data_IF_158521467995
#
_entry.id   IF_158521467995
#
_cell.length_a   1.000
_cell.length_b   1.000
_cell.length_c   1.000
_cell.angle_alpha   90.00
_cell.angle_beta   90.00
_cell.angle_gamma   90.00
#
_symmetry.space_group_name_H-M   'P 1'
#
loop_
_entity.id
_entity.type
_entity.pdbx_description
1 polymer ?
#
# COMPACT_ATOMS: atom_id res chain seq x y z
N UNK A 1 29.74 23.93 -38.20
CA UNK A 1 29.62 22.50 -38.90
C UNK A 1 30.16 21.28 -37.91
N UNK A 2 31.54 20.96 -37.25
CA UNK A 2 32.03 20.32 -36.83
C UNK A 2 31.61 20.60 -35.10
N UNK A 3 31.51 21.38 -35.02
CA UNK A 3 30.93 21.32 -33.14
C UNK A 3 29.23 21.03 -33.21
N UNK A 4 28.78 21.62 -33.91
CA UNK A 4 27.63 20.95 -34.02
C UNK A 4 27.52 19.42 -34.29
N UNK A 5 27.94 18.81 -35.09
CA UNK A 5 27.64 17.84 -35.79
C UNK A 5 28.00 16.52 -34.09
N UNK A 6 29.30 17.22 -33.04
CA UNK A 6 29.71 16.49 -31.98
C UNK A 6 28.45 16.99 -31.00
N UNK A 7 27.49 17.64 -30.99
CA UNK A 7 26.29 18.22 -29.76
C UNK A 7 25.40 17.40 -30.46
N UNK A 8 25.02 16.84 -31.73
CA UNK A 8 23.93 16.01 -32.21
C UNK A 8 24.17 14.89 -32.16
N UNK A 9 25.70 14.33 -32.75
CA UNK A 9 26.03 12.95 -32.35
C UNK A 9 25.91 12.30 -30.37
N UNK A 10 26.34 13.42 -29.23
CA UNK A 10 25.88 13.69 -28.19
C UNK A 10 24.38 13.01 -27.65
N UNK A 11 23.37 14.18 -28.47
CA UNK A 11 22.03 13.73 -28.23
C UNK A 11 21.29 12.56 -29.02
N UNK A 12 22.20 12.27 -29.71
CA UNK A 12 21.72 10.77 -30.26
C UNK A 12 22.15 9.69 -29.52
N UNK A 13 23.15 9.46 -28.89
CA UNK A 13 23.69 8.78 -27.94
C UNK A 13 23.00 8.46 -26.74
N UNK A 14 22.86 10.17 -26.30
CA UNK A 14 21.43 10.07 -25.26
C UNK A 14 20.38 9.62 -25.27
N UNK A 15 20.00 9.86 -26.33
CA UNK A 15 18.82 9.34 -26.95
C UNK A 15 18.72 7.29 -26.89
N UNK A 16 19.85 6.79 -27.39
CA UNK A 16 19.96 5.56 -27.26
C UNK A 16 20.09 5.25 -26.18
N UNK A 17 20.90 5.90 -25.40
CA UNK A 17 21.10 5.46 -23.53
C UNK A 17 19.44 5.49 -23.17
N UNK A 18 18.92 6.48 -23.44
CA UNK A 18 17.68 6.67 -22.73
C UNK A 18 16.78 5.34 -23.26
N UNK A 19 16.66 5.42 -24.32
CA UNK A 19 15.86 4.19 -24.67
C UNK A 19 16.37 2.51 -24.19
N UNK A 20 17.58 2.20 -24.57
CA UNK A 20 18.01 1.28 -23.76
C UNK A 20 17.74 0.86 -22.30
N UNK A 21 17.61 2.05 -21.40
CA UNK A 21 17.64 2.15 -19.81
C UNK A 21 16.20 1.92 -19.88
N UNK A 22 15.13 2.73 -20.13
CA UNK A 22 14.13 2.00 -20.54
C UNK A 22 13.92 0.50 -20.13
N UNK A 23 14.58 -0.22 -21.68
CA UNK A 23 14.10 -1.18 -22.10
C UNK A 23 14.93 -2.13 -21.03
N UNK A 24 15.76 -1.76 -20.17
CA UNK A 24 16.48 -2.44 -19.41
C UNK A 24 15.96 -2.54 -17.85
N UNK A 25 15.55 -1.54 -17.73
CA UNK A 25 14.41 -1.21 -16.64
C UNK A 25 13.35 -2.03 -16.81
N UNK A 26 12.08 -2.08 -17.71
CA UNK A 26 11.45 -2.94 -18.17
C UNK A 26 11.77 -4.61 -17.75
N UNK A 27 12.67 -5.06 -18.36
CA UNK A 27 13.28 -5.79 -18.60
C UNK A 27 13.79 -6.89 -16.98
N UNK A 28 14.92 -6.28 -16.83
CA UNK A 28 14.77 -5.90 -14.89
C UNK A 28 13.49 -6.18 -13.81
N UNK A 29 12.47 -5.64 -13.98
CA UNK A 29 11.32 -5.56 -13.59
C UNK A 29 10.38 -6.67 -13.95
N UNK A 30 10.37 -6.89 -15.41
CA UNK A 30 9.87 -8.28 -15.94
C UNK A 30 10.64 -9.11 -15.15
N UNK A 31 11.60 -9.87 -15.18
CA UNK A 31 12.46 -10.99 -14.38
C UNK A 31 12.48 -10.90 -12.93
N UNK A 32 12.49 -9.92 -12.26
CA UNK A 32 11.87 -9.35 -11.03
C UNK A 32 10.87 -8.73 -10.36
N UNK A 33 9.67 -8.82 -10.37
CA UNK A 33 8.76 -8.06 -9.99
C UNK A 33 8.50 -6.74 -8.62
N UNK A 34 9.41 -7.54 -7.98
CA UNK A 34 9.70 -6.99 -6.44
C UNK A 34 10.34 -5.88 -6.54
N UNK A 35 10.89 -5.72 -7.69
CA UNK A 35 12.14 -4.51 -7.66
C UNK A 35 10.74 -2.71 -7.39
N UNK A 36 9.99 -3.14 -8.03
CA UNK A 36 9.30 -1.94 -8.37
C UNK A 36 8.65 -1.97 -6.41
N UNK A 37 9.06 -2.42 -5.63
CA UNK A 37 8.87 -2.16 -4.18
C UNK A 37 10.18 -1.84 -3.65
N UNK A 38 11.58 -2.04 -4.35
CA UNK A 38 12.71 -1.82 -3.66
C UNK A 38 13.43 -1.03 -4.10
N UNK A 39 12.88 -0.78 -5.18
CA UNK A 39 13.46 0.92 -6.10
C UNK A 39 12.57 2.18 -6.30
N UNK A 40 13.09 3.33 -5.69
CA UNK A 40 12.39 4.52 -6.15
C UNK A 40 13.01 4.86 -7.23
N UNK A 41 11.96 6.17 -7.66
CA UNK A 41 11.93 6.57 -8.89
C UNK A 41 13.83 7.00 -9.54
N UNK A 42 14.68 6.67 -8.66
CA UNK A 42 16.05 7.37 -9.13
C UNK A 42 17.03 6.49 -7.95
N UNK A 43 17.03 5.28 -7.82
CA UNK A 43 17.83 4.62 -7.25
C UNK A 43 19.18 4.09 -8.33
N UNK A 44 20.13 4.24 -7.89
CA UNK A 44 21.17 4.01 -8.64
C UNK A 44 22.25 2.89 -8.45
N UNK A 45 21.31 1.56 -7.46
CA UNK A 45 21.43 -0.07 -7.61
C UNK A 45 21.21 -0.70 -9.21
N UNK A 46 19.91 0.13 -10.01
CA UNK A 46 19.67 -0.28 -11.17
C UNK A 46 20.27 0.36 -12.11
N UNK A 47 20.98 -0.75 -12.89
CA UNK A 47 21.68 0.12 -14.27
C UNK A 47 20.43 0.55 -15.62
N UNK A 48 19.31 0.10 -15.71
CA UNK A 48 18.40 1.10 -15.88
C UNK A 48 18.43 2.88 -15.51
N UNK A 49 17.70 2.74 -14.46
CA UNK A 49 18.11 3.86 -13.79
C UNK A 49 19.20 4.95 -13.80
N UNK A 50 20.37 4.08 -13.84
CA UNK A 50 22.06 5.28 -13.91
C UNK A 50 22.11 5.51 -15.78
N UNK A 51 21.41 4.58 -16.17
CA UNK A 51 21.98 4.82 -18.04
C UNK A 51 20.53 5.70 -18.53
N UNK A 52 19.19 5.61 -18.01
CA UNK A 52 18.21 7.07 -17.79
C UNK A 52 19.13 8.20 -17.77
N UNK A 53 19.52 8.69 -16.41
CA UNK A 53 20.32 9.35 -15.99
C UNK A 53 21.06 10.30 -17.31
N UNK A 54 22.21 8.99 -17.62
CA UNK A 54 23.32 9.70 -18.18
C UNK A 54 22.29 10.44 -19.86
N UNK A 55 21.69 9.10 -20.33
CA UNK A 55 20.63 9.31 -21.26
C UNK A 55 20.16 11.09 -21.60
N UNK A 56 19.70 11.36 -19.87
CA UNK A 56 19.16 12.54 -20.04
C UNK A 56 20.12 13.61 -20.01
N UNK A 57 21.21 13.58 -19.15
CA UNK A 57 22.14 14.39 -19.41
C UNK A 57 22.80 14.83 -20.44
N UNK A 58 23.07 13.79 -21.75
CA UNK A 58 23.78 13.60 -23.15
C UNK A 58 22.53 14.27 -23.75
N UNK A 59 21.12 14.11 -23.69
CA UNK A 59 19.74 14.66 -24.48
C UNK A 59 20.39 15.84 -24.61
N UNK A 60 20.25 16.37 -23.25
CA UNK A 60 20.36 18.28 -22.90
C UNK A 60 21.60 19.00 -23.57
N UNK A 61 22.56 18.54 -22.99
CA UNK A 61 23.93 18.69 -23.48
C UNK A 61 23.69 18.80 -25.24
N UNK A 62 23.40 17.92 -25.86
CA UNK A 62 23.79 17.79 -26.94
C UNK A 62 22.04 18.75 -27.62
N UNK A 63 21.28 18.97 -27.10
CA UNK A 63 20.22 19.90 -27.54
C UNK A 63 20.61 21.29 -27.61
N UNK A 64 21.03 21.81 -25.94
CA UNK A 64 21.91 22.93 -25.73
C UNK A 64 22.87 23.52 -26.38
N UNK A 65 23.88 22.55 -26.52
CA UNK A 65 25.18 22.78 -27.54
C UNK A 65 24.77 22.79 -29.57
N UNK A 66 23.94 21.88 -29.44
CA UNK A 66 23.59 22.21 -30.70
C UNK A 66 22.64 23.61 -31.33
N UNK A 67 21.54 24.07 -30.65
CA UNK A 67 21.34 25.22 -30.26
C UNK A 67 22.29 26.51 -30.26
N UNK A 68 22.78 26.50 -29.34
CA UNK A 68 23.94 27.57 -29.42
C UNK A 68 24.99 27.32 -30.36
N UNK A 69 25.11 26.16 -31.31
CA UNK A 69 26.60 26.67 -32.67
C UNK A 69 25.34 27.07 -34.01
N UNK A 70 24.16 26.69 -33.76
CA UNK A 70 23.70 26.75 -35.12
C UNK A 70 22.69 27.86 -35.01
N UNK A 71 22.09 28.65 -34.21
CA UNK A 71 20.44 29.43 -34.20
C UNK A 71 21.25 30.72 -34.25
N UNK A 72 20.94 31.33 -35.49
CA UNK A 72 20.99 32.71 -35.56
C UNK A 72 20.95 33.63 -34.56
N UNK A 73 21.26 33.73 -33.35
CA UNK A 73 20.63 34.33 -32.42
C UNK A 73 21.66 35.85 -31.72
N UNK A 74 21.71 36.74 -31.66
CA UNK A 74 22.55 37.42 -30.95
C UNK A 74 23.07 37.09 -29.38
N UNK A 75 24.12 37.03 -28.90
CA UNK A 75 24.75 36.97 -27.74
C UNK A 75 24.10 36.59 -26.41
N UNK A 76 23.18 37.59 -26.84
CA UNK A 76 22.07 37.65 -25.04
C UNK A 76 21.46 36.36 -25.05
N UNK A 77 20.44 36.15 -26.12
CA UNK A 77 19.63 35.65 -26.74
C UNK A 77 20.12 34.14 -26.29
N UNK A 78 21.47 34.00 -26.64
CA UNK A 78 22.15 32.52 -26.59
C UNK A 78 22.26 32.48 -24.49
N UNK A 79 22.45 33.18 -24.36
CA UNK A 79 22.85 33.61 -22.92
C UNK A 79 21.68 33.46 -22.05
N UNK A 80 20.45 33.83 -22.60
CA UNK A 80 19.09 33.39 -22.19
C UNK A 80 18.53 32.04 -22.06
N UNK A 81 18.67 31.69 -23.31
CA UNK A 81 18.82 29.85 -23.87
C UNK A 81 19.82 29.13 -22.42
N UNK A 82 21.22 29.47 -22.46
CA UNK A 82 21.83 28.67 -21.21
C UNK A 82 21.12 29.17 -19.74
N UNK A 83 20.97 30.13 -19.44
CA UNK A 83 20.64 30.44 -18.13
C UNK A 83 19.47 29.70 -17.86
N UNK A 84 18.13 29.63 -19.02
CA UNK A 84 17.16 29.16 -19.21
C UNK A 84 16.60 27.59 -18.59
N UNK A 85 17.78 27.01 -19.30
CA UNK A 85 18.10 25.41 -19.49
C UNK A 85 18.72 25.22 -18.07
N UNK A 86 19.53 25.93 -17.74
CA UNK A 86 20.50 25.88 -16.11
C UNK A 86 19.15 26.08 -15.13
N UNK A 87 18.71 26.65 -15.46
CA UNK A 87 17.63 27.19 -14.13
C UNK A 87 16.14 25.91 -14.34
N UNK A 88 15.92 25.42 -15.31
CA UNK A 88 14.88 24.09 -15.31
C UNK A 88 15.83 22.69 -14.75
N UNK A 89 17.14 22.53 -15.39
CA UNK A 89 17.94 21.61 -14.47
C UNK A 89 17.63 21.69 -13.41
N UNK A 90 18.01 22.54 -12.58
CA UNK A 90 18.36 23.19 -11.18
C UNK A 90 16.54 23.08 -10.60
N UNK A 91 16.07 23.10 -10.88
CA UNK A 91 14.13 23.32 -10.63
C UNK A 91 13.79 21.60 -10.82
N UNK A 92 13.96 20.94 -11.76
CA UNK A 92 13.99 19.81 -11.87
C UNK A 92 14.72 18.79 -11.01
N UNK A 93 15.89 19.08 -10.40
CA UNK A 93 16.68 18.23 -9.69
C UNK A 93 16.45 18.57 -8.09
N UNK A 94 15.92 20.01 -7.98
CA UNK A 94 15.14 20.13 -6.28
C UNK A 94 13.61 19.26 -6.12
N UNK A 95 12.88 19.72 -7.41
CA UNK A 95 11.81 18.74 -7.10
C UNK A 95 11.90 16.89 -7.00
N UNK A 96 12.44 16.69 -7.92
CA UNK A 96 12.88 15.39 -7.80
C UNK A 96 13.23 15.07 -6.16
N UNK A 97 14.68 15.84 -6.02
CA UNK A 97 15.30 16.17 -4.30
C UNK A 97 13.63 15.80 -3.37
N UNK A 98 12.97 16.83 -3.62
CA UNK A 98 11.75 17.13 -2.42
C UNK A 98 11.15 16.16 -2.68
N UNK A 99 10.95 15.24 -3.85
CA UNK A 99 9.81 14.08 -3.94
C UNK A 99 10.72 13.24 -3.76
N UNK A 100 11.74 12.68 -3.42
CA UNK A 100 12.47 11.72 -3.05
C UNK A 100 12.58 12.04 -1.28
N UNK A 101 12.55 13.02 -0.56
CA UNK A 101 12.17 13.35 0.50
C UNK A 101 11.17 13.44 1.05
N UNK A 102 9.79 13.20 0.07
CA UNK A 102 8.42 13.13 0.81
C UNK A 102 8.43 11.61 1.44
N UNK A 103 9.23 10.96 -0.20
CA UNK A 103 8.91 9.25 0.03
C UNK A 103 9.56 9.06 1.71
N UNK A 104 10.62 9.94 2.10
CA UNK A 104 11.28 9.36 3.34
C UNK A 104 10.75 10.23 4.72
N UNK A 105 9.83 11.05 4.30
CA UNK A 105 9.44 11.51 5.24
C UNK A 105 7.60 10.55 5.65
N UNK A 106 6.98 10.54 4.83
CA UNK A 106 5.68 9.78 5.17
C UNK A 106 6.26 8.60 6.14
N UNK A 107 7.21 8.36 6.56
CA UNK A 107 7.58 7.32 7.15
C UNK A 107 7.71 7.54 8.68
N UNK A 108 7.35 9.06 9.29
CA UNK A 108 7.76 9.39 10.49
C UNK A 108 7.30 10.83 10.78
N UNK A 109 5.95 10.75 10.59
CA UNK A 109 4.54 11.73 11.31
C UNK A 109 4.19 10.78 12.03
N UNK A 110 3.96 10.89 13.15
CA UNK A 110 2.81 10.56 14.19
C UNK A 110 2.45 11.49 15.10
N UNK A 111 1.17 11.81 15.21
CA UNK A 111 0.76 12.22 16.10
C UNK A 111 -0.89 10.86 16.74
N UNK A 112 -1.41 11.63 18.22
CA UNK A 112 -1.93 10.23 19.27
C UNK A 112 -3.08 10.52 18.97
N UNK A 113 -3.90 9.10 18.37
CA UNK A 113 -4.92 8.60 18.80
C UNK A 113 -5.33 7.27 18.53
N UNK A 114 -5.63 6.77 19.96
CA UNK A 114 -5.35 4.73 19.87
C UNK A 114 -4.31 4.43 19.25
N UNK A 115 -3.63 3.80 19.69
CA UNK A 115 -2.36 3.21 19.96
C UNK A 115 -2.26 1.83 19.36
N UNK A 116 -2.28 1.65 18.18
CA UNK A 116 -2.53 0.51 17.12
C UNK A 116 -0.92 0.82 16.36
N UNK A 117 0.06 -0.23 16.72
CA UNK A 117 1.81 -0.02 16.49
C UNK A 117 1.43 -0.50 14.84
N UNK A 118 1.75 0.29 13.97
CA UNK A 118 2.14 -0.04 13.01
C UNK A 118 3.68 -0.63 13.03
N UNK A 119 4.06 -1.58 13.49
CA UNK A 119 5.16 -1.90 14.08
C UNK A 119 5.93 -1.85 12.91
N UNK A 120 6.81 -1.03 12.34
CA UNK A 120 7.20 -1.09 10.97
C UNK A 120 8.63 -2.27 11.42
N UNK A 121 8.60 -2.74 9.96
CA UNK A 121 8.96 -4.16 10.08
C UNK A 121 10.60 -4.16 10.47
N UNK A 122 10.58 -5.46 11.99
CA UNK A 122 11.66 -5.36 12.65
C UNK A 122 12.66 -5.47 12.30
N UNK A 123 12.78 -5.93 10.59
CA UNK A 123 13.75 -6.11 10.10
C UNK A 123 13.55 -6.33 8.58
N UNK A 124 14.54 -6.22 7.61
CA UNK A 124 13.89 -6.48 6.38
C UNK A 124 13.72 -7.80 5.80
N UNK A 125 12.21 -8.22 4.92
CA UNK A 125 12.26 -9.33 4.98
C UNK A 125 13.35 -10.36 3.82
N UNK A 126 13.09 -11.59 3.60
CA UNK A 126 13.78 -11.87 2.93
C UNK A 126 13.09 -12.21 1.51
N UNK A 127 13.46 -12.53 0.49
CA UNK A 127 13.18 -12.95 -1.16
C UNK A 127 11.56 -13.84 -0.88
N UNK A 128 12.01 -14.83 0.05
CA UNK A 128 11.22 -16.18 0.03
C UNK A 128 9.94 -15.35 0.90
N UNK A 129 10.26 -14.80 1.87
CA UNK A 129 9.48 -14.07 2.34
C UNK A 129 8.75 -12.99 1.40
N UNK A 130 9.13 -12.07 0.66
CA UNK A 130 8.31 -11.24 0.45
C UNK A 130 7.49 -11.68 -1.39
N UNK A 131 8.26 -12.46 -1.98
CA UNK A 131 7.33 -13.73 -2.41
C UNK A 131 6.08 -14.34 -2.41
N UNK A 132 6.28 -15.26 -1.04
CA UNK A 132 5.26 -15.63 -0.05
C UNK A 132 4.37 -14.65 0.13
N UNK A 133 4.46 -13.22 1.31
CA UNK A 133 3.63 -12.18 1.14
C UNK A 133 3.01 -11.99 0.03
N UNK A 134 3.25 -11.77 -1.25
CA UNK A 134 2.81 -10.99 -2.30
C UNK A 134 2.27 -12.53 -3.03
N UNK A 135 2.35 -13.64 -3.08
CA UNK A 135 1.66 -14.37 -3.46
C UNK A 135 0.16 -15.08 -2.83
N UNK A 136 0.56 -14.82 -1.06
CA UNK A 136 -0.65 -14.61 -0.36
C UNK A 136 -1.96 -13.53 -0.60
N UNK A 137 -1.23 -12.60 -0.87
CA UNK A 137 -2.54 -11.36 -1.61
C UNK A 137 -2.58 -11.42 -2.84
N UNK A 138 -2.03 -11.86 -3.95
CA UNK A 138 -2.59 -12.38 -5.39
C UNK A 138 -3.72 -13.39 -4.92
N UNK A 139 -3.37 -14.51 -4.64
CA UNK A 139 -4.10 -15.33 -4.49
C UNK A 139 -5.76 -15.14 -3.61
N UNK A 140 -5.22 -14.23 -2.70
CA UNK A 140 -6.68 -14.51 -1.84
C UNK A 140 -7.32 -13.21 -2.47
N UNK A 141 -6.40 -12.16 -3.25
CA UNK A 141 -7.21 -10.86 -3.90
C UNK A 141 -8.16 -11.79 -5.14
N UNK A 142 -8.02 -12.89 -5.88
CA UNK A 142 -8.12 -13.64 -6.93
C UNK A 142 -9.58 -14.54 -6.45
N UNK A 143 -9.43 -15.21 -5.15
CA UNK A 143 -10.15 -16.02 -5.06
C UNK A 143 -11.39 -15.31 -4.00
N UNK A 144 -11.05 -14.12 -3.10
CA UNK A 144 -12.48 -13.38 -2.58
C UNK A 144 -12.97 -12.64 -3.58
N UNK A 145 -12.52 -12.39 -4.77
CA UNK A 145 -13.48 -11.91 -5.98
C UNK A 145 -14.41 -12.07 -6.12
N UNK A 146 -15.17 -13.68 -6.13
CA UNK A 146 -16.15 -13.62 -6.30
C UNK A 146 -17.25 -13.82 -5.14
N UNK A 147 -16.80 -13.61 -4.18
CA UNK A 147 -17.81 -12.50 -3.34
C UNK A 147 -18.12 -11.12 -3.38
N UNK A 148 -17.63 -10.51 -4.64
CA UNK A 148 -17.87 -9.03 -4.70
C UNK A 148 -19.18 -8.68 -4.17
N UNK A 149 -20.19 -9.60 -4.43
CA UNK A 149 -21.49 -9.46 -4.17
C UNK A 149 -21.41 -10.26 -2.69
N UNK A 150 -22.28 -9.07 -1.51
CA UNK A 150 -21.95 -10.20 -0.93
C UNK A 150 -23.10 -11.58 -0.39
N UNK A 151 -24.43 -11.36 -1.34
CA UNK A 151 -24.49 -12.61 -1.50
C UNK A 151 -24.50 -13.62 -1.71
N UNK A 152 -23.36 -13.81 -2.28
CA UNK A 152 -22.39 -14.81 -2.61
C UNK A 152 -21.42 -15.19 -1.85
N UNK A 153 -21.50 -14.43 -0.55
CA UNK A 153 -20.56 -14.86 0.78
C UNK A 153 -21.52 -15.40 1.38
N UNK A 154 -23.07 -14.71 1.65
CA UNK A 154 -24.01 -15.34 2.76
C UNK A 154 -24.74 -16.69 2.02
N UNK A 155 -24.47 -16.60 0.73
CA UNK A 155 -25.02 -17.90 0.28
C UNK A 155 -24.15 -19.37 0.68
N UNK A 156 -22.57 -18.88 0.84
CA UNK A 156 -21.82 -20.11 1.39
C UNK A 156 -21.75 -20.29 2.82
N UNK A 157 -22.27 -19.54 3.71
CA UNK A 157 -22.13 -19.53 4.86
C UNK A 157 -21.43 -18.56 5.67
N UNK A 158 -20.92 -17.27 4.84
CA UNK A 158 -20.69 -16.08 6.36
C UNK A 158 -21.70 -15.35 6.38
N UNK A 159 -21.65 -14.85 7.60
CA UNK A 159 -22.50 -14.40 8.87
C UNK A 159 -21.88 -12.88 9.17
N UNK A 160 -22.68 -12.05 9.53
CA UNK A 160 -22.21 -11.29 9.99
C UNK A 160 -21.40 -11.01 11.52
N UNK A 161 -20.34 -10.44 12.00
CA UNK A 161 -19.86 -10.51 13.04
C UNK A 161 -20.19 -9.02 13.90
N UNK A 162 -20.49 -7.84 12.89
CA UNK A 162 -20.83 -7.00 13.23
C UNK A 162 -22.72 -6.87 12.67
N UNK A 163 -22.88 -5.55 13.78
CA UNK A 163 -24.12 -5.05 13.02
C UNK A 163 -24.37 -4.75 11.83
N UNK A 164 -25.12 -5.25 10.79
CA UNK A 164 -25.05 -5.25 9.03
C UNK A 164 -24.81 -3.80 8.69
N UNK A 165 -25.36 -2.71 9.36
CA UNK A 165 -25.49 -1.11 9.02
C UNK A 165 -24.09 -0.43 9.18
N UNK A 166 -23.38 -1.19 10.39
CA UNK A 166 -21.58 -0.21 10.59
C UNK A 166 -21.36 -0.29 9.42
N UNK A 167 -20.58 0.92 9.31
CA UNK A 167 -20.10 1.42 8.16
C UNK A 167 -18.81 0.53 7.67
N UNK A 168 -17.61 -0.32 8.30
CA UNK A 168 -17.05 -1.12 8.16
C UNK A 168 -17.74 -3.26 8.70
N UNK A 169 -17.82 -3.87 8.19
CA UNK A 169 -18.82 -5.35 8.75
C UNK A 169 -17.71 -6.32 8.44
N UNK A 170 -17.18 -7.42 8.96
CA UNK A 170 -16.41 -8.36 9.11
C UNK A 170 -17.54 -9.13 9.05
N UNK A 171 -17.58 -10.12 7.44
CA UNK A 171 -18.69 -11.35 6.94
C UNK A 171 -17.55 -12.72 7.75
N UNK A 172 -17.58 -14.00 8.84
CA UNK A 172 -17.61 -14.88 8.91
C UNK A 172 -17.76 -15.95 8.58
N UNK A 173 -17.07 -16.96 8.18
CA UNK A 173 -17.41 -17.98 7.86
C UNK A 173 -16.84 -19.28 8.98
N UNK A 174 -17.45 -19.61 9.93
CA UNK A 174 -17.53 -20.31 11.05
C UNK A 174 -17.07 -21.71 10.68
N UNK A 175 -17.38 -22.17 9.00
CA UNK A 175 -16.97 -23.81 8.62
C UNK A 175 -15.68 -23.48 8.07
N UNK A 176 -14.84 -21.96 7.79
CA UNK A 176 -13.25 -22.39 7.65
C UNK A 176 -12.87 -21.83 8.89
N UNK A 177 -13.04 -21.85 9.91
CA UNK A 177 -12.32 -21.86 11.41
C UNK A 177 -11.55 -23.40 11.48
N UNK A 178 -10.73 -24.02 10.87
CA UNK A 178 -10.22 -25.18 10.88
C UNK A 178 -8.85 -25.21 10.44
N UNK A 179 -7.71 -25.89 11.44
CA UNK A 179 -6.31 -26.37 10.92
C UNK A 179 -6.04 -26.50 9.37
N UNK A 180 -7.03 -26.78 8.62
CA UNK A 180 -6.61 -26.71 7.07
C UNK A 180 -7.20 -26.14 6.41
N UNK A 181 -7.80 -24.83 7.15
CA UNK A 181 -7.64 -23.81 5.72
C UNK A 181 -7.15 -22.24 6.60
N UNK A 182 -6.00 -23.07 7.03
CA UNK A 182 -5.24 -21.70 7.72
C UNK A 182 -4.72 -21.37 6.55
N UNK A 183 -4.44 -19.41 6.41
CA UNK A 183 -4.17 -19.49 4.93
C UNK A 183 -4.21 -19.75 3.72
N UNK A 184 -5.29 -20.27 3.29
CA UNK A 184 -6.42 -20.85 2.54
C UNK A 184 -6.91 -19.79 1.72
N UNK A 185 -6.55 -19.54 0.36
CA UNK A 185 -7.11 -18.23 -0.44
C UNK A 185 -8.71 -18.38 -0.79
N UNK A 186 -8.75 -19.86 -0.84
CA UNK A 186 -10.33 -20.52 -0.99
C UNK A 186 -11.09 -20.19 0.27
N UNK A 187 -10.99 -20.31 1.15
CA UNK A 187 -11.20 -20.68 2.41
C UNK A 187 -11.24 -19.73 3.33
N UNK A 188 -11.22 -18.11 3.03
CA UNK A 188 -10.95 -17.39 3.83
C UNK A 188 -11.53 -17.43 5.09
N UNK A 189 -11.70 -16.63 6.31
CA UNK A 189 -12.07 -16.89 7.09
C UNK A 189 -13.25 -15.73 7.83
N UNK A 190 -12.64 -14.51 7.16
CA UNK A 190 -13.75 -13.48 7.55
C UNK A 190 -13.03 -12.51 6.16
N UNK A 191 -14.26 -11.61 5.59
CA UNK A 191 -14.81 -10.98 4.34
C UNK A 191 -14.94 -9.69 4.95
N UNK A 192 -14.15 -8.85 4.32
CA UNK A 192 -14.37 -7.11 4.99
C UNK A 192 -15.25 -6.46 4.07
N UNK A 193 -16.02 -6.11 4.34
CA UNK A 193 -16.52 -4.90 3.48
C UNK A 193 -16.93 -3.56 3.98
N UNK A 194 -16.62 -2.54 3.21
CA UNK A 194 -17.24 -1.34 3.34
C UNK A 194 -18.93 -1.02 2.58
N UNK A 195 -19.30 0.06 4.11
CA UNK A 195 -20.65 0.57 3.40
C UNK A 195 -20.39 1.86 3.59
N UNK A 196 -20.27 1.66 1.69
CA UNK A 196 -19.94 3.30 1.57
C UNK A 196 -21.51 4.15 0.49
N UNK A 197 -20.79 5.59 0.45
CA UNK A 197 -22.26 6.37 -0.26
C UNK A 197 -22.74 5.49 -1.60
N UNK A 198 -21.66 5.07 -2.32
CA UNK A 198 -21.84 4.23 -3.70
C UNK A 198 -22.00 2.73 -3.70
N UNK A 199 -22.77 2.34 -2.53
CA UNK A 199 -22.74 1.28 -2.07
C UNK A 199 -21.80 0.29 -1.14
N UNK A 200 -22.25 -1.11 -1.01
CA UNK A 200 -21.18 -1.99 -0.52
C UNK A 200 -19.91 -2.62 -1.06
N UNK A 201 -19.23 -2.25 -0.37
CA UNK A 201 -18.05 -2.73 -1.34
C UNK A 201 -16.83 -3.79 -0.28
N UNK A 202 -16.47 -5.00 -1.01
CA UNK A 202 -15.39 -5.88 -0.71
C UNK A 202 -14.26 -4.84 -0.94
N UNK A 203 -13.95 -4.63 0.50
CA UNK A 203 -12.53 -3.52 0.83
C UNK A 203 -11.38 -4.67 1.08
N UNK A 204 -11.33 -5.98 1.72
CA UNK A 204 -10.16 -6.82 2.34
C UNK A 204 -10.58 -8.18 2.60
N UNK A 205 -9.68 -9.24 2.76
CA UNK A 205 -10.04 -10.50 3.73
C UNK A 205 -9.03 -10.72 5.00
N UNK A 206 -9.60 -11.15 5.73
CA UNK A 206 -9.12 -11.83 6.94
C UNK A 206 -9.33 -12.84 7.46
N UNK A 207 -7.60 -13.01 7.70
CA UNK A 207 -7.35 -15.00 7.78
C UNK A 207 -7.29 -14.76 9.44
N UNK A 208 -7.97 -16.14 9.94
CA UNK A 208 -8.22 -15.91 12.24
C UNK A 208 -7.82 -17.46 11.99
N UNK A 209 -7.33 -17.51 13.26
CA UNK A 209 -6.83 -18.53 13.69
C UNK A 209 -7.41 -19.65 13.97
N UNK A 210 -7.79 -20.73 14.42
CA UNK A 210 -8.71 -21.25 14.25
C UNK A 210 -9.28 -21.35 16.16
N UNK A 211 -7.96 -21.05 17.28
CA UNK A 211 -8.25 -21.08 18.25
C UNK A 211 -7.65 -20.43 19.00
N UNK A 212 -7.93 -19.52 19.69
CA UNK A 212 -6.88 -18.46 20.82
C UNK A 212 -5.60 -19.33 21.35
N UNK A 213 -4.37 -18.20 21.49
CA UNK A 213 -3.20 -18.60 21.67
C UNK A 213 -2.10 -19.76 20.90
N UNK A 214 -3.00 -19.78 19.31
CA UNK A 214 -2.21 -20.85 18.28
C UNK A 214 -1.54 -19.34 17.84
N UNK A 215 -0.29 -19.45 17.49
CA UNK A 215 0.75 -18.75 16.58
C UNK A 215 0.40 -18.65 15.40
N UNK A 216 -0.09 -17.80 14.33
CA UNK A 216 0.06 -17.67 12.76
C UNK A 216 1.15 -18.04 11.93
N UNK A 217 1.06 -18.98 11.27
CA UNK A 217 2.25 -19.17 10.15
C UNK A 217 2.88 -17.37 9.68
N UNK A 218 4.15 -17.90 10.28
CA UNK A 218 4.79 -16.29 9.82
C UNK A 218 5.33 -16.53 8.18
N UNK A 219 4.69 -16.50 6.99
CA UNK A 219 5.31 -16.92 5.97
C UNK A 219 6.01 -15.97 4.82
N UNK A 220 5.58 -14.09 5.70
CA UNK A 220 5.84 -13.22 5.22
C UNK A 220 7.07 -12.56 6.24
N UNK A 221 7.69 -13.52 7.04
CA UNK A 221 8.43 -12.71 7.88
C UNK A 221 7.77 -10.87 8.47
N UNK A 222 8.33 -10.40 8.55
CA UNK A 222 8.04 -8.98 9.64
C UNK A 222 6.75 -8.41 8.26
N UNK A 223 6.39 -8.81 7.24
CA UNK A 223 5.42 -8.25 6.36
C UNK A 223 3.84 -8.80 7.22
N UNK A 224 3.81 -9.83 7.82
CA UNK A 224 2.56 -10.58 7.60
C UNK A 224 2.58 -10.45 8.90
N UNK A 225 2.20 -9.60 9.92
CA UNK A 225 1.97 -9.59 11.34
C UNK A 225 0.58 -9.96 11.79
N UNK A 226 0.76 -11.44 12.51
CA UNK A 226 -0.36 -11.35 13.31
C UNK A 226 -0.74 -11.02 14.42
N UNK A 227 -1.78 -10.22 14.76
CA UNK A 227 -2.43 -9.62 15.78
C UNK A 227 -3.94 -10.25 16.61
N UNK A 228 -4.21 -9.50 17.81
CA UNK A 228 -5.68 -10.23 18.49
C UNK A 228 -6.11 -9.12 18.73
N UNK A 229 -7.24 -8.93 19.20
CA UNK A 229 -8.17 -7.57 19.52
C UNK A 229 -8.19 -8.43 21.18
N UNK A 230 -7.79 -7.69 22.17
CA UNK A 230 -8.65 -7.96 23.14
C UNK A 230 -9.27 -6.85 24.30
N UNK A 231 -9.87 -5.73 23.39
CA UNK A 231 -10.68 -4.75 23.43
C UNK A 231 -12.30 -4.90 22.98
N UNK A 232 -12.62 -6.11 22.40
CA UNK A 232 -14.10 -6.29 21.83
C UNK A 232 -15.10 -6.94 22.76
N UNK A 233 -16.08 -6.12 22.63
CA UNK A 233 -17.20 -6.90 23.55
C UNK A 233 -18.03 -7.49 22.55
N UNK A 234 -18.41 -8.78 23.02
CA UNK A 234 -18.98 -9.37 22.42
C UNK A 234 -20.67 -10.06 23.13
N UNK A 235 -21.56 -9.50 21.92
CA UNK A 235 -23.07 -9.45 22.58
C UNK A 235 -23.18 -11.46 23.12
N UNK A 236 -23.64 -11.49 24.26
CA UNK A 236 -23.82 -13.07 25.28
C UNK A 236 -24.79 -13.39 24.20
N UNK A 237 -25.68 -13.26 24.24
CA UNK A 237 -26.86 -14.25 23.17
C UNK A 237 -26.53 -14.22 21.64
N UNK A 238 -26.01 -13.55 20.64
CA UNK A 238 -25.87 -13.27 19.18
C UNK A 238 -24.43 -13.56 19.31
N UNK A 239 -23.39 -13.23 19.65
CA UNK A 239 -22.20 -13.47 19.61
C UNK A 239 -21.71 -12.03 18.41
N UNK A 240 -22.19 -11.63 18.78
CA UNK A 240 -21.68 -10.49 17.55
C UNK A 240 -20.95 -9.22 18.24
N UNK A 241 -20.18 -8.57 17.70
CA UNK A 241 -19.51 -7.49 18.62
C UNK A 241 -20.32 -6.41 18.11
N UNK A 242 -20.33 -5.87 19.56
CA UNK A 242 -20.96 -4.75 19.69
C UNK A 242 -20.75 -3.44 20.02
N UNK A 243 -19.62 -3.54 20.70
CA UNK A 243 -18.76 -2.52 21.41
C UNK A 243 -17.14 -2.69 21.11
N UNK A 244 -16.76 -1.48 21.50
CA UNK A 244 -14.92 -1.65 22.31
C UNK A 244 -14.57 -1.27 23.68
N UNK A 245 -14.09 -1.80 24.33
CA UNK A 245 -13.87 -1.38 25.79
C UNK A 245 -12.99 -0.07 25.35
N UNK A 246 -12.85 0.65 26.12
CA UNK A 246 -11.95 2.18 25.91
C UNK A 246 -11.92 2.84 24.59
N UNK A 247 -13.12 2.82 24.19
CA UNK A 247 -13.45 3.64 22.69
C UNK A 247 -14.57 4.29 23.03
N UNK A 248 -13.97 6.00 22.64
CA UNK A 248 -15.31 6.82 22.45
C UNK A 248 -16.51 7.05 21.16
N UNK A 249 -15.86 6.05 20.42
CA UNK A 249 -16.51 5.93 18.55
C UNK A 249 -18.42 5.59 19.41
N UNK A 250 -18.18 4.68 20.32
CA UNK A 250 -19.53 4.10 20.56
C UNK A 250 -20.30 4.80 21.81
N UNK A 251 -19.58 5.55 22.49
CA UNK A 251 -20.14 6.02 24.11
C UNK A 251 -20.84 7.12 23.46
N UNK A 252 -22.17 7.41 23.49
CA UNK A 252 -22.92 8.48 23.48
C UNK A 252 -23.45 8.50 24.74
N UNK A 253 -22.89 7.91 25.78
CA UNK A 253 -22.83 8.82 27.27
C UNK A 253 -21.65 8.24 28.00
N UNK A 254 -20.23 9.49 28.13
CA UNK A 254 -19.50 9.15 28.93
C UNK A 254 -18.54 8.18 28.82
N UNK A 255 -17.50 8.70 27.74
CA UNK A 255 -16.72 7.83 27.29
C UNK A 255 -15.68 7.80 28.63
N UNK A 256 -15.75 6.77 29.52
CA UNK A 256 -15.02 6.36 30.82
C UNK A 256 -14.75 5.04 30.76
N UNK A 257 -16.06 4.04 30.70
CA UNK A 257 -16.18 2.49 31.06
C UNK A 257 -15.38 1.75 30.43
N UNK A 258 -14.08 1.19 31.30
CA UNK A 258 -12.85 0.19 31.18
C UNK A 258 -14.17 -1.00 30.76
N UNK A 259 -15.26 -0.79 30.39
CA UNK A 259 -16.50 -2.73 30.64
C UNK A 259 -17.26 -2.05 29.92
N UNK A 260 -17.14 -3.50 29.15
CA UNK A 260 -18.31 -3.82 28.37
C UNK A 260 -19.93 -3.23 28.49
N UNK A 261 -20.88 -3.15 27.28
CA UNK A 261 -22.29 -2.98 27.86
C UNK A 261 -22.87 -4.17 28.26
N UNK A 262 -23.98 -3.80 29.19
CA UNK A 262 -24.82 -4.48 29.64
C UNK A 262 -25.27 -6.06 29.05
N UNK A 263 -25.09 -7.24 29.18
CA UNK A 263 -25.26 -8.34 27.85
C UNK A 263 -24.16 -8.68 27.03
N UNK A 264 -22.78 -8.20 27.38
CA UNK A 264 -21.65 -8.25 26.47
C UNK A 264 -20.83 -8.63 26.99
N UNK A 265 -19.90 -9.17 26.57
CA UNK A 265 -18.47 -9.79 27.49
C UNK A 265 -17.28 -9.29 26.68
N UNK A 266 -16.31 -8.66 27.51
CA UNK A 266 -14.93 -8.61 26.81
C UNK A 266 -14.25 -9.82 26.37
N UNK A 267 -14.22 -10.57 24.98
CA UNK A 267 -13.11 -11.53 24.69
C UNK A 267 -12.04 -11.20 23.90
N UNK A 268 -10.52 -12.12 24.30
CA UNK A 268 -9.44 -11.47 23.03
C UNK A 268 -9.73 -12.72 22.03
N UNK A 269 -9.94 -11.87 20.90
CA UNK A 269 -9.67 -12.96 19.66
C UNK A 269 -8.57 -13.89 19.84
N UNK A 270 -8.99 -14.54 18.59
CA UNK A 270 -7.74 -15.28 17.83
C UNK A 270 -6.70 -14.73 17.44
N UNK A 271 -5.15 -14.65 17.18
CA UNK A 271 -4.57 -13.95 16.43
C UNK A 271 -5.64 -14.39 14.81
N UNK A 272 -5.09 -12.79 14.13
CA UNK A 272 -5.75 -12.93 12.24
C UNK A 272 -4.70 -11.93 11.78
N UNK A 273 -4.66 -12.23 10.65
CA UNK A 273 -3.37 -11.44 9.17
C UNK A 273 -4.71 -10.82 8.53
N UNK A 274 -4.84 -9.51 8.41
CA UNK A 274 -5.80 -9.03 7.58
C UNK A 274 -4.77 -8.95 5.71
N UNK A 275 -5.87 -9.05 4.70
CA UNK A 275 -5.21 -8.86 3.73
C UNK A 275 -5.60 -7.82 2.89
N UNK A 276 -5.70 -6.63 2.72
CA UNK A 276 -6.29 -5.33 2.27
C UNK A 276 -6.74 -5.60 0.41
N UNK A 277 -7.72 -5.62 -0.01
CA UNK A 277 -8.35 -5.47 -1.34
C UNK A 277 -8.25 -4.42 -1.71
N UNK A 278 -8.37 -3.50 -1.48
CA UNK A 278 -7.57 -2.13 -1.94
C UNK A 278 -6.00 -0.97 -1.73
N UNK A 279 -5.74 -0.07 -1.37
CA UNK A 279 -4.97 0.34 -1.14
C UNK A 279 -5.03 0.76 0.20
N UNK A 280 -4.02 0.25 1.51
CA UNK A 280 -4.13 0.37 2.51
C UNK A 280 -2.75 1.50 2.63
N UNK A 281 -2.93 2.79 2.87
CA UNK A 281 -1.33 3.77 3.69
C UNK A 281 -0.71 3.40 4.28
N UNK A 282 -1.13 2.52 5.36
CA UNK A 282 -0.08 1.51 6.26
C UNK A 282 0.35 0.11 5.72
N UNK A 283 -0.10 -0.25 4.72
CA UNK A 283 0.28 -1.39 3.78
C UNK A 283 -0.51 -2.34 3.43
N UNK A 284 -0.31 -3.25 2.85
CA UNK A 284 -1.46 -4.41 2.42
C UNK A 284 -1.90 -5.49 3.65
N UNK A 285 -1.11 -5.60 4.41
CA UNK A 285 -1.21 -6.47 5.86
C UNK A 285 -1.35 -5.77 6.87
N UNK A 286 -1.81 -4.30 7.01
CA UNK A 286 -2.04 -3.20 7.80
C UNK A 286 -3.21 -4.09 8.79
N UNK A 287 -2.95 -4.09 10.30
CA UNK A 287 -4.03 -4.34 11.39
C UNK A 287 -5.57 -4.05 11.09
N UNK A 288 -5.13 -2.31 10.62
CA UNK A 288 -6.56 -1.80 10.76
C UNK A 288 -6.40 -0.85 9.25
N UNK A 289 -7.79 -0.48 8.58
CA UNK A 289 -8.04 0.66 8.03
C UNK A 289 -8.60 2.19 7.98
N UNK A 290 -8.16 3.05 8.38
CA UNK A 290 -8.93 4.27 8.75
C UNK A 290 -9.98 5.06 7.73
N UNK A 291 -11.28 4.65 7.96
CA UNK A 291 -12.28 5.24 7.13
C UNK A 291 -12.36 6.73 6.44
N UNK A 292 -10.92 7.04 7.37
CA UNK A 292 -10.63 8.65 6.08
C UNK A 292 -10.43 8.42 5.06
N UNK A 293 -9.70 7.33 4.68
CA UNK A 293 -9.05 6.61 3.52
C UNK A 293 -9.90 6.16 2.27
N UNK A 294 -10.94 5.81 2.86
CA UNK A 294 -12.20 4.94 2.20
C UNK A 294 -13.20 6.08 1.48
N UNK A 295 -12.58 7.69 2.03
CA UNK A 295 -13.93 8.81 1.45
C UNK A 295 -14.73 9.02 2.53
N UNK A 296 -14.41 9.64 4.21
CA UNK A 296 -15.43 9.66 4.57
C UNK A 296 -15.07 11.07 5.32
N UNK A 297 -15.63 12.24 5.02
CA UNK A 297 -16.06 13.48 5.13
C UNK A 297 -17.41 13.31 5.94
N UNK A 298 -18.31 12.51 6.15
CA UNK A 298 -19.58 12.36 7.04
C UNK A 298 -19.87 11.50 7.61
N UNK A 299 -20.80 11.60 8.76
CA UNK A 299 -21.25 10.85 9.46
C UNK A 299 -22.07 9.91 9.06
N UNK A 300 -22.85 8.43 8.44
CA UNK A 300 -23.65 8.11 8.06
C UNK A 300 -24.78 8.63 8.91
N UNK A 301 -25.84 9.53 9.16
CA UNK A 301 -27.06 9.69 9.57
C UNK A 301 -27.83 8.63 9.60
#
# INVERSE_FOLDING_TARGET
MRRTAAFLSAGLLGVAALLGGLALDAYLHARDPSLAHREGLFTLGNPGHVLLGIGIGLVVLGVVGAAYTTLPYGVWVRRGILTGALAMIVVSGDIAGWAASVERSGSTAGQPAHAHSSIAPTRQPTAAELEAATRLIVETRAAAGRYADLRAAIAVGYVPMEPPDFQIVHYVNPGYMVDADVLDPNHVQSLIYYNGKQGRQLIGAMFIMPRRGMDGPQIGGPLTVWHQHSNICFDDTTAMAVAFVHSDVFDGNNGKSGSCPRGSTNKTTPLMLHVWLIDNPDGPFAADMEPAVLGTTAPVS
#
